data_IF_027963692484
#
_entry.id   IF_027963692484
#
_cell.length_a   1.000
_cell.length_b   1.000
_cell.length_c   1.000
_cell.angle_alpha   90.00
_cell.angle_beta   90.00
_cell.angle_gamma   90.00
#
_symmetry.space_group_name_H-M   'P 1'
#
loop_
_entity.id
_entity.type
_entity.pdbx_description
1 polymer ?
#
# COMPACT_ATOMS: atom_id res chain seq x y z
N UNK A 1 -12.84 -15.69 -4.28
CA UNK A 1 -12.04 -16.18 -2.88
C UNK A 1 -12.07 -14.84 -2.36
N UNK A 2 -12.01 -14.79 -0.68
CA UNK A 2 -12.04 -13.89 -0.30
C UNK A 2 -10.78 -12.70 -0.04
N UNK A 3 -10.73 -11.67 -0.23
CA UNK A 3 -9.49 -11.10 -0.28
C UNK A 3 -8.71 -11.07 1.18
N UNK A 4 -7.46 -11.56 1.31
CA UNK A 4 -7.46 -11.87 2.64
C UNK A 4 -6.56 -10.21 3.14
N UNK A 5 -6.14 -9.66 4.40
CA UNK A 5 -5.27 -8.37 5.04
C UNK A 5 -4.02 -8.26 3.92
N UNK A 6 -3.86 -9.66 3.80
CA UNK A 6 -2.14 -9.67 2.92
C UNK A 6 -2.20 -9.17 1.44
N UNK A 7 -3.10 -10.31 0.93
CA UNK A 7 -3.48 -9.76 -0.95
C UNK A 7 -3.66 -8.18 -0.60
N UNK A 8 -4.67 -7.84 -0.21
CA UNK A 8 -5.19 -5.93 -0.22
C UNK A 8 -4.08 -5.33 0.11
N UNK A 9 -3.14 -5.55 0.93
CA UNK A 9 -1.59 -4.88 1.22
C UNK A 9 -0.50 -4.49 0.45
N UNK A 10 -0.89 -6.37 -0.39
CA UNK A 10 0.37 -6.42 -1.59
C UNK A 10 -0.49 -5.38 -2.58
N UNK A 11 -1.64 -5.88 -3.18
CA UNK A 11 -2.46 -4.78 -4.12
C UNK A 11 -1.82 -3.43 -4.12
N UNK A 12 -2.07 -2.58 -2.96
CA UNK A 12 -2.04 -1.53 -2.24
C UNK A 12 -0.35 -1.33 -2.96
N UNK A 13 0.52 -1.61 -2.22
CA UNK A 13 2.06 -1.78 -2.30
C UNK A 13 2.44 -1.27 -3.74
N UNK A 14 1.74 -2.63 -4.99
CA UNK A 14 2.09 -2.41 -5.99
C UNK A 14 1.75 -1.54 -7.06
N UNK A 15 0.56 -0.82 -6.69
CA UNK A 15 -0.16 0.42 -6.91
C UNK A 15 0.76 1.74 -6.38
N UNK A 16 1.01 1.22 -5.12
CA UNK A 16 2.11 2.80 -4.48
C UNK A 16 3.00 2.71 -5.78
N UNK A 17 3.73 1.64 -6.07
CA UNK A 17 4.94 1.56 -6.46
C UNK A 17 4.96 2.11 -8.53
N UNK A 18 3.82 1.64 -8.59
CA UNK A 18 3.43 2.15 -9.86
C UNK A 18 2.96 3.22 -10.04
N UNK A 19 2.61 4.14 -9.10
CA UNK A 19 2.17 5.85 -9.05
C UNK A 19 3.59 6.56 -9.07
N UNK A 20 4.37 5.88 -8.18
CA UNK A 20 5.98 6.49 -7.79
C UNK A 20 6.47 6.31 -8.61
N UNK A 21 6.80 5.17 -9.62
CA UNK A 21 7.77 4.86 -10.77
C UNK A 21 7.71 5.33 -12.00
N UNK A 22 6.31 6.43 -12.01
CA UNK A 22 5.99 7.08 -13.16
C UNK A 22 6.08 8.45 -12.97
N UNK A 23 5.14 8.63 -11.70
CA UNK A 23 5.35 10.17 -11.53
C UNK A 23 6.06 10.19 -9.89
N UNK A 24 7.23 10.41 -9.66
CA UNK A 24 7.70 10.44 -8.36
C UNK A 24 7.25 11.24 -7.37
N UNK A 25 6.61 12.53 -7.88
CA UNK A 25 6.05 13.40 -7.17
C UNK A 25 4.77 13.45 -6.52
N UNK A 26 4.10 12.33 -7.33
CA UNK A 26 2.67 12.04 -7.08
C UNK A 26 1.62 11.13 -5.96
N UNK A 27 2.99 11.29 -4.82
CA UNK A 27 2.59 10.49 -3.46
C UNK A 27 0.77 11.01 -2.94
N UNK A 28 1.16 12.44 -3.12
CA UNK A 28 -0.33 12.20 -2.84
C UNK A 28 -1.38 11.76 -3.61
N UNK A 29 -1.18 11.28 -4.74
CA UNK A 29 -2.32 10.69 -5.05
C UNK A 29 -3.08 9.20 -4.37
N UNK A 30 -1.45 8.28 -4.07
CA UNK A 30 -1.88 7.58 -3.25
C UNK A 30 -2.20 7.72 -1.93
N UNK A 31 -1.83 8.92 -1.13
CA UNK A 31 -2.10 9.34 0.13
C UNK A 31 -3.84 9.58 0.06
N UNK A 32 -4.14 10.49 -1.19
CA UNK A 32 -5.90 10.05 -1.50
C UNK A 32 -6.65 9.01 -1.63
N UNK A 33 -5.66 7.81 -2.01
CA UNK A 33 -6.96 6.58 -1.87
C UNK A 33 -6.51 6.04 -0.85
N UNK A 34 -5.82 5.92 0.18
CA UNK A 34 -5.63 5.75 1.44
C UNK A 34 -6.74 6.28 2.29
N UNK A 35 -6.97 7.48 1.91
CA UNK A 35 -7.93 8.20 2.76
C UNK A 35 -9.31 8.16 2.21
N UNK A 36 -9.83 7.44 1.21
CA UNK A 36 -10.82 7.34 0.59
C UNK A 36 -11.14 5.78 1.19
N UNK A 37 -10.30 5.06 1.39
CA UNK A 37 -10.36 3.52 1.93
C UNK A 37 -10.86 3.79 3.42
N UNK A 38 -9.73 4.36 4.06
CA UNK A 38 -10.22 4.93 5.64
C UNK A 38 -11.59 5.31 5.79
N UNK A 39 -12.10 5.88 4.89
CA UNK A 39 -13.78 6.85 4.53
C UNK A 39 -14.38 5.42 4.81
N UNK A 40 -14.28 4.64 3.68
CA UNK A 40 -15.30 3.84 3.18
C UNK A 40 -15.28 2.58 4.13
N UNK A 41 -13.88 2.01 4.80
CA UNK A 41 -14.05 1.17 6.01
C UNK A 41 -12.80 1.17 6.98
N UNK A 42 -13.18 1.79 8.14
CA UNK A 42 -12.11 2.19 8.90
C UNK A 42 -11.58 0.94 9.58
N UNK A 43 -12.52 0.31 9.91
CA UNK A 43 -11.54 -1.23 10.47
C UNK A 43 -11.17 -1.93 9.56
N UNK A 44 -11.23 -1.86 8.37
CA UNK A 44 -10.49 -2.72 7.79
C UNK A 44 -9.04 -2.36 7.05
N UNK A 45 -9.30 -0.84 6.90
CA UNK A 45 -8.36 -0.06 7.00
C UNK A 45 -7.09 0.01 7.64
N UNK A 46 -7.71 -0.18 8.83
CA UNK A 46 -6.63 0.08 10.21
C UNK A 46 -5.26 -1.62 10.15
N UNK A 47 -6.49 -2.52 9.39
CA UNK A 47 -5.69 -3.79 9.35
C UNK A 47 -4.94 -3.64 8.12
N UNK A 48 -5.13 -3.45 6.94
CA UNK A 48 -4.60 -3.25 5.61
C UNK A 48 -3.11 -2.46 5.96
N UNK A 49 -3.50 -1.14 6.42
CA UNK A 49 -2.36 -0.06 6.63
C UNK A 49 -1.61 -0.77 7.13
N UNK A 50 -1.42 -1.12 8.32
CA UNK A 50 -0.47 -1.87 9.17
C UNK A 50 0.30 -2.87 8.36
N UNK A 51 -0.73 -3.64 7.37
CA UNK A 51 -0.26 -5.01 6.83
C UNK A 51 0.75 -4.20 5.55
N UNK A 52 0.29 -2.95 5.05
CA UNK A 52 0.87 -2.38 3.47
C UNK A 52 2.55 -1.95 4.65
N UNK A 53 2.69 -1.58 5.78
CA UNK A 53 3.92 -0.64 6.17
C UNK A 53 4.95 -1.95 6.77
N UNK A 54 4.25 -3.19 6.96
CA UNK A 54 5.23 -4.98 6.91
C UNK A 54 5.45 -5.12 5.49
N UNK A 55 4.83 -4.90 4.12
CA UNK A 55 5.06 -5.36 3.11
C UNK A 55 6.10 -4.18 3.05
N UNK A 56 5.87 -2.89 2.67
CA UNK A 56 7.18 -1.77 2.56
C UNK A 56 8.72 -1.95 3.33
N UNK A 57 8.47 -2.26 4.34
CA UNK A 57 10.06 -3.02 4.81
C UNK A 57 10.28 -4.35 4.48
N UNK A 58 9.76 -4.65 4.58
CA UNK A 58 10.49 -6.07 3.73
C UNK A 58 10.61 -5.84 1.98
N UNK A 59 9.60 -5.15 1.33
CA UNK A 59 10.14 -4.68 0.28
C UNK A 59 11.30 -3.91 -0.23
N UNK A 60 11.77 -3.07 0.97
CA UNK A 60 13.07 -2.01 0.75
C UNK A 60 14.20 -3.09 1.52
N UNK A 61 13.83 -4.07 2.12
CA UNK A 61 14.98 -4.96 2.38
C UNK A 61 15.53 -6.05 1.55
N UNK A 62 14.57 -5.87 0.40
CA UNK A 62 14.78 -6.77 -0.92
C UNK A 62 15.47 -5.74 -1.72
N UNK A 63 15.35 -4.12 -2.00
CA UNK A 63 16.30 -3.33 -2.71
C UNK A 63 17.30 -3.12 -2.14
N UNK A 64 17.66 -3.26 -0.94
CA UNK A 64 19.14 -3.24 -0.22
C UNK A 64 20.33 -4.21 -0.62
N UNK A 65 19.32 -5.37 -1.32
CA UNK A 65 20.21 -6.54 -1.60
C UNK A 65 20.56 -6.93 -2.96
N UNK A 66 19.81 -6.34 -3.52
CA UNK A 66 19.99 -5.65 -5.50
C UNK A 66 21.66 -5.17 -5.64
#
# INVERSE_FOLDING_TARGET
GNATVESKGVDLYVLERAILSTHSEAKFFFDSIMKGYELFNRKQYDSVSKKLEEIERRGRKREMLG
#
